data_IF_047927288208
#
_entry.id   IF_047927288208
#
_cell.length_a   1.000
_cell.length_b   1.000
_cell.length_c   1.000
_cell.angle_alpha   90.00
_cell.angle_beta   90.00
_cell.angle_gamma   90.00
#
_symmetry.space_group_name_H-M   'P 1'
#
loop_
_entity.id
_entity.type
_entity.pdbx_description
1 polymer ?
#
# COMPACT_ATOMS: atom_id res chain seq x y z
N UNK A 1 -30.15 56.41 28.83
CA UNK A 1 -30.01 56.41 27.22
C UNK A 1 -29.81 55.25 27.01
N UNK A 2 -31.02 54.38 26.08
CA UNK A 2 -31.38 53.88 24.74
C UNK A 2 -30.18 53.38 23.99
N UNK A 3 -30.69 52.02 24.03
CA UNK A 3 -30.75 51.65 22.77
C UNK A 3 -29.67 51.67 22.07
N UNK A 4 -29.40 50.59 21.25
CA UNK A 4 -29.88 49.79 20.21
C UNK A 4 -29.65 48.19 20.52
N UNK A 5 -30.76 47.67 19.77
CA UNK A 5 -30.46 46.49 19.48
C UNK A 5 -29.79 46.57 18.05
N UNK A 6 -28.69 45.71 17.61
CA UNK A 6 -28.41 45.49 16.35
C UNK A 6 -28.71 44.10 16.00
N UNK A 7 -30.41 43.91 15.84
CA UNK A 7 -30.54 42.75 15.18
C UNK A 7 -29.73 42.69 13.93
N UNK A 8 -28.65 41.86 14.31
CA UNK A 8 -27.51 40.84 12.71
C UNK A 8 -28.56 40.07 11.98
N UNK A 9 -28.90 40.01 10.74
CA UNK A 9 -29.58 39.68 10.11
C UNK A 9 -28.95 38.45 9.62
N UNK A 10 -30.14 36.52 9.24
CA UNK A 10 -29.51 35.78 9.19
C UNK A 10 -28.75 36.02 7.31
N UNK A 11 -27.91 34.92 7.49
CA UNK A 11 -27.48 34.47 6.16
C UNK A 11 -27.24 32.48 7.23
N UNK A 12 -28.32 32.22 6.45
CA UNK A 12 -27.94 30.72 6.26
C UNK A 12 -27.91 30.39 4.86
N UNK A 13 -26.58 30.12 5.52
CA UNK A 13 -25.51 28.98 4.27
C UNK A 13 -26.28 27.57 4.43
N UNK A 14 -27.25 27.40 3.47
CA UNK A 14 -27.34 26.21 2.89
C UNK A 14 -26.13 25.94 2.22
N UNK A 15 -25.19 25.37 2.77
CA UNK A 15 -24.29 24.35 1.95
C UNK A 15 -25.15 23.63 1.03
N UNK A 16 -25.68 23.26 0.05
CA UNK A 16 -25.72 22.54 -1.11
C UNK A 16 -25.49 21.42 -1.03
N UNK A 17 -25.79 20.51 -0.42
CA UNK A 17 -25.84 19.17 -0.56
C UNK A 17 -25.74 18.78 -2.27
N UNK A 18 -24.25 18.57 -2.47
CA UNK A 18 -23.35 18.33 -3.80
C UNK A 18 -23.72 16.79 -3.67
N UNK A 19 -25.01 16.32 -4.54
CA UNK A 19 -25.26 14.90 -4.91
C UNK A 19 -24.40 14.95 -6.06
N UNK A 20 -23.17 14.27 -6.16
CA UNK A 20 -22.33 13.89 -7.02
C UNK A 20 -23.33 12.79 -7.41
N UNK A 21 -23.34 12.80 -8.23
CA UNK A 21 -24.22 11.78 -8.80
C UNK A 21 -23.67 11.30 -10.09
N UNK A 22 -22.60 10.78 -10.00
CA UNK A 22 -20.99 10.45 -11.02
C UNK A 22 -21.24 8.92 -10.54
N UNK A 23 -21.89 7.86 -10.74
CA UNK A 23 -21.59 6.43 -10.99
C UNK A 23 -20.23 6.42 -11.82
N UNK A 24 -19.40 6.64 -11.95
CA UNK A 24 -18.10 5.51 -12.40
C UNK A 24 -17.50 4.31 -11.26
N UNK A 25 -18.60 3.22 -11.12
CA UNK A 25 -18.38 1.91 -10.15
C UNK A 25 -17.45 1.22 -12.09
N UNK A 26 -16.08 1.73 -12.10
CA UNK A 26 -15.22 0.93 -11.99
C UNK A 26 -14.70 0.07 -11.18
N UNK A 27 -16.03 -0.63 -10.71
CA UNK A 27 -15.51 -2.02 -10.10
C UNK A 27 -14.34 -2.87 -10.42
N UNK A 28 -13.32 -2.26 -10.76
CA UNK A 28 -12.12 -3.26 -10.57
C UNK A 28 -11.72 -3.37 -9.37
N UNK A 29 -11.58 -3.99 -8.28
CA UNK A 29 -11.42 -3.98 -7.32
C UNK A 29 -9.90 -4.37 -7.43
N UNK A 30 -8.92 -2.98 -7.06
CA UNK A 30 -7.78 -3.30 -7.25
C UNK A 30 -7.12 -3.68 -6.35
N UNK A 31 -7.31 -5.23 -6.57
CA UNK A 31 -6.74 -6.26 -5.64
C UNK A 31 -5.02 -6.11 -5.29
N UNK A 32 -4.10 -5.66 -6.32
CA UNK A 32 -2.74 -5.41 -6.31
C UNK A 32 -2.56 -4.59 -5.14
N UNK A 33 -2.15 -5.42 -4.17
CA UNK A 33 -1.66 -4.52 -2.66
C UNK A 33 -0.59 -3.63 -2.52
N UNK A 34 0.54 -3.74 -3.82
CA UNK A 34 1.22 -2.49 -4.39
C UNK A 34 0.99 -1.46 -4.43
N UNK A 35 -0.22 -1.08 -5.27
CA UNK A 35 -0.98 0.19 -5.57
C UNK A 35 -1.39 0.86 -4.43
N UNK A 36 -1.80 0.34 -3.25
CA UNK A 36 -2.27 0.86 -2.05
C UNK A 36 -1.29 1.12 -0.77
N UNK A 37 -0.08 1.13 -1.51
CA UNK A 37 1.35 1.87 -0.67
C UNK A 37 2.04 2.65 -1.54
N UNK A 38 2.68 3.72 -1.22
CA UNK A 38 3.47 4.74 -1.92
C UNK A 38 4.89 3.61 -2.25
N UNK A 39 5.51 3.72 -3.23
CA UNK A 39 7.03 3.22 -3.46
C UNK A 39 8.14 4.44 -3.66
N UNK A 40 9.02 3.94 -2.85
CA UNK A 40 10.32 4.59 -2.21
C UNK A 40 11.28 4.31 -3.49
N UNK A 41 11.76 5.35 -4.67
CA UNK A 41 12.61 5.23 -5.63
C UNK A 41 14.09 4.82 -5.18
N UNK A 42 15.02 3.99 -5.93
CA UNK A 42 16.30 4.06 -5.38
C UNK A 42 16.96 3.45 -4.61
N UNK A 43 16.30 2.34 -3.69
CA UNK A 43 15.98 1.63 -2.57
C UNK A 43 15.39 -0.04 -2.97
N UNK A 44 16.38 -0.72 -2.05
CA UNK A 44 16.00 -1.91 -1.62
C UNK A 44 16.26 -2.34 -0.64
N UNK A 45 14.98 -3.21 0.42
CA UNK A 45 15.77 -3.86 1.73
C UNK A 45 16.94 -5.40 1.84
N UNK A 46 18.27 -5.20 2.35
CA UNK A 46 18.81 -5.81 2.31
C UNK A 46 19.11 -7.24 3.17
N UNK A 47 19.84 -8.15 3.00
CA UNK A 47 19.21 -9.78 4.06
C UNK A 47 19.46 -9.41 5.28
N UNK A 48 20.10 -7.75 5.85
CA UNK A 48 20.20 -7.08 7.46
C UNK A 48 18.88 -6.61 7.57
N UNK A 49 17.80 -6.40 6.93
CA UNK A 49 16.71 -5.29 7.18
C UNK A 49 17.26 -4.04 6.55
N UNK A 50 17.96 -3.49 6.32
CA UNK A 50 18.70 -2.21 6.15
C UNK A 50 17.95 -1.54 4.42
N UNK A 51 17.74 -0.56 4.83
CA UNK A 51 16.91 0.04 3.42
C UNK A 51 18.23 0.86 2.86
N UNK A 52 18.69 0.33 1.70
CA UNK A 52 19.92 0.80 0.95
C UNK A 52 19.58 1.48 -0.19
N UNK A 53 20.82 2.53 -1.02
CA UNK A 53 20.57 2.92 -2.15
C UNK A 53 20.95 1.68 -2.97
N UNK A 54 19.96 1.52 -4.11
CA UNK A 54 20.44 1.15 -5.61
C UNK A 54 19.47 1.54 -6.45
N UNK A 55 19.83 2.33 -7.25
CA UNK A 55 19.53 2.62 -8.64
C UNK A 55 18.37 2.02 -9.25
N UNK A 56 18.63 0.21 -9.32
CA UNK A 56 17.88 -0.20 -9.90
C UNK A 56 16.61 -0.40 -9.64
N UNK A 57 16.60 -0.43 -8.46
CA UNK A 57 15.27 -0.96 -7.19
C UNK A 57 14.29 -0.22 -6.94
N UNK A 58 13.18 -0.47 -6.73
CA UNK A 58 12.57 0.75 -5.95
C UNK A 58 11.97 -0.10 -5.17
N UNK A 59 11.44 0.54 -3.42
CA UNK A 59 10.80 -0.23 -2.15
C UNK A 59 9.51 0.10 -2.11
N UNK A 60 8.38 -1.12 -1.72
CA UNK A 60 7.37 -0.74 -1.05
C UNK A 60 7.28 -0.04 -0.19
N UNK A 61 6.50 1.20 0.68
CA UNK A 61 6.12 0.95 2.06
C UNK A 61 5.62 -0.61 2.79
N UNK A 62 5.77 -0.40 3.82
CA UNK A 62 5.21 -1.30 4.75
C UNK A 62 3.90 -1.83 4.31
N UNK A 63 3.36 -3.12 3.87
CA UNK A 63 2.36 -3.50 3.51
C UNK A 63 1.55 -4.86 4.45
N UNK A 64 1.02 -4.31 5.17
CA UNK A 64 0.23 -5.47 5.99
C UNK A 64 -0.07 -6.65 5.65
N UNK A 65 0.21 -8.06 5.70
CA UNK A 65 -0.63 -8.92 5.64
C UNK A 65 -0.79 -9.95 6.61
N UNK A 66 -1.59 -11.00 6.40
CA UNK A 66 -2.15 -11.87 7.43
C UNK A 66 -2.41 -13.39 6.81
N UNK A 67 -1.07 -14.03 8.13
CA UNK A 67 -0.44 -15.08 8.18
C UNK A 67 -1.55 -16.58 7.37
N UNK A 68 -2.74 -16.24 7.75
CA UNK A 68 -4.03 -16.82 7.39
C UNK A 68 -4.58 -16.97 5.88
N UNK A 69 -3.96 -15.99 5.17
CA UNK A 69 -3.92 -15.69 3.62
C UNK A 69 -2.97 -16.10 2.53
N UNK A 70 -3.40 -16.50 1.75
CA UNK A 70 -2.81 -16.76 0.68
C UNK A 70 -2.32 -15.98 -0.53
N UNK A 71 -0.86 -15.66 -0.83
CA UNK A 71 -0.64 -14.49 -1.49
C UNK A 71 0.11 -14.42 -2.60
N UNK A 72 -0.03 -14.12 -3.97
CA UNK A 72 0.77 -14.69 -5.50
C UNK A 72 1.02 -12.86 -5.55
N UNK A 73 2.88 -13.63 -5.83
CA UNK A 73 3.49 -12.57 -6.56
C UNK A 73 3.56 -12.66 -8.05
N UNK A 74 3.67 -11.83 -8.97
CA UNK A 74 3.57 -12.05 -10.28
C UNK A 74 5.09 -11.79 -11.21
N UNK A 75 5.48 -11.25 -10.15
CA UNK A 75 7.17 -10.78 -10.84
C UNK A 75 8.12 -10.71 -9.68
N UNK A 76 9.61 -11.34 -10.38
CA UNK A 76 10.58 -11.15 -9.19
C UNK A 76 10.89 -10.14 -8.39
N UNK A 77 11.00 -10.12 -6.98
CA UNK A 77 11.31 -9.36 -5.91
C UNK A 77 11.95 -9.96 -4.70
N UNK A 78 12.70 -9.07 -4.10
CA UNK A 78 12.80 -9.35 -2.47
C UNK A 78 11.27 -8.75 -1.73
N UNK A 79 11.01 -9.96 -1.11
CA UNK A 79 9.95 -9.71 0.04
C UNK A 79 10.67 -9.85 1.72
N UNK A 80 10.94 -8.46 2.29
CA UNK A 80 11.71 -8.47 3.58
C UNK A 80 10.14 -8.75 4.38
N UNK A 81 10.23 -8.72 5.59
CA UNK A 81 9.01 -9.41 6.19
C UNK A 81 9.57 -9.06 7.66
N UNK A 82 8.56 -8.70 8.15
CA UNK A 82 8.60 -7.99 9.61
C UNK A 82 7.38 -8.21 10.78
N UNK A 83 7.66 -8.35 11.88
CA UNK A 83 6.93 -8.21 12.95
C UNK A 83 6.60 -6.36 13.66
N UNK A 84 5.93 -5.86 13.20
CA UNK A 84 5.76 -4.16 13.90
C UNK A 84 7.03 -4.00 13.43
N UNK A 85 7.88 -3.52 13.98
CA UNK A 85 9.43 -3.31 13.86
C UNK A 85 10.79 -3.67 13.50
N UNK A 86 10.06 -5.06 13.80
CA UNK A 86 11.22 -6.35 14.31
C UNK A 86 11.45 -6.81 12.44
N UNK A 87 12.68 -6.95 11.61
CA UNK A 87 12.95 -7.64 11.06
C UNK A 87 13.27 -9.16 11.63
N UNK A 88 12.34 -9.73 10.24
CA UNK A 88 12.42 -11.45 10.04
C UNK A 88 13.26 -12.18 9.49
N UNK A 89 13.21 -11.70 7.93
CA UNK A 89 14.32 -11.74 6.95
C UNK A 89 13.84 -11.24 5.95
N UNK A 90 14.46 -11.31 4.66
CA UNK A 90 14.63 -11.10 2.98
C UNK A 90 14.38 -12.36 2.67
N UNK A 91 13.91 -12.78 1.87
CA UNK A 91 13.82 -14.05 0.68
C UNK A 91 14.02 -12.75 -0.90
N UNK A 92 14.42 -13.48 -1.99
CA UNK A 92 14.36 -13.83 -2.95
C UNK A 92 13.44 -14.51 -3.51
N UNK A 93 12.24 -13.97 -4.27
CA UNK A 93 11.12 -15.04 -4.88
C UNK A 93 11.62 -14.65 -6.19
N UNK A 94 11.95 -15.99 -7.01
CA UNK A 94 12.31 -15.93 -8.48
C UNK A 94 11.14 -16.93 -9.17
N UNK A 95 11.53 -16.93 -10.65
CA UNK A 95 10.45 -17.88 -11.56
C UNK A 95 8.99 -17.55 -10.76
N UNK A 96 8.49 -16.13 -10.94
CA UNK A 96 7.51 -15.86 -11.00
C UNK A 96 6.14 -16.13 -12.43
N UNK A 97 4.94 -16.50 -12.34
CA UNK A 97 4.23 -16.14 -11.02
C UNK A 97 4.05 -16.89 -9.92
N UNK A 98 4.13 -16.69 -8.59
CA UNK A 98 4.61 -17.76 -7.63
C UNK A 98 3.53 -17.60 -5.99
N UNK A 99 2.95 -18.21 -5.69
CA UNK A 99 2.63 -18.04 -4.26
C UNK A 99 3.84 -17.33 -2.96
N UNK A 100 3.69 -16.98 -2.67
CA UNK A 100 4.85 -16.15 -1.32
C UNK A 100 4.62 -17.34 -0.33
N UNK A 101 5.72 -17.89 0.08
CA UNK A 101 6.36 -18.49 1.09
C UNK A 101 5.84 -17.28 2.47
N UNK A 102 5.03 -17.97 3.40
CA UNK A 102 4.64 -16.82 4.74
C UNK A 102 5.21 -16.89 5.91
N UNK A 103 6.18 -16.02 6.44
CA UNK A 103 6.52 -16.44 7.80
C UNK A 103 5.65 -16.46 8.64
N UNK A 104 5.57 -17.18 9.62
CA UNK A 104 4.51 -17.32 10.78
C UNK A 104 4.12 -16.23 11.96
N UNK A 105 4.80 -15.65 12.11
CA UNK A 105 5.39 -14.27 13.27
C UNK A 105 5.14 -13.18 11.88
N UNK A 106 5.23 -12.83 10.86
CA UNK A 106 4.98 -11.83 9.92
C UNK A 106 3.59 -10.98 10.12
N UNK A 107 3.39 -9.91 10.01
CA UNK A 107 2.38 -8.82 10.06
C UNK A 107 2.65 -7.59 8.98
N UNK A 108 3.82 -7.83 8.31
CA UNK A 108 3.95 -7.16 7.37
C UNK A 108 5.04 -7.47 6.44
N UNK A 109 4.68 -7.17 5.36
CA UNK A 109 5.90 -7.11 4.03
C UNK A 109 6.77 -5.73 3.45
N UNK A 110 7.60 -5.50 2.84
CA UNK A 110 8.16 -5.14 2.34
C UNK A 110 8.75 -5.73 1.08
N UNK A 111 8.34 -4.95 -0.11
CA UNK A 111 8.95 -5.73 -1.30
C UNK A 111 10.13 -4.35 -2.02
N UNK A 112 10.50 -5.20 -2.53
CA UNK A 112 11.88 -4.29 -3.48
C UNK A 112 12.23 -5.32 -4.78
N UNK A 113 12.14 -4.54 -5.55
CA UNK A 113 11.59 -5.33 -7.19
C UNK A 113 12.43 -3.98 -8.06
N UNK A 114 12.91 -4.70 -9.19
CA UNK A 114 13.12 -3.35 -10.40
C UNK A 114 12.42 -2.78 -10.86
N UNK A 115 13.15 -1.54 -11.13
CA UNK A 115 12.21 -0.39 -11.23
C UNK A 115 11.07 -0.65 -12.74
N UNK A 116 11.98 -1.08 -13.60
CA UNK A 116 11.19 -1.77 -14.69
C UNK A 116 9.97 -2.38 -14.52
N UNK A 117 9.53 -3.03 -13.57
CA UNK A 117 8.37 -3.71 -13.30
C UNK A 117 7.43 -2.62 -12.32
N UNK A 118 7.61 -1.28 -12.51
CA UNK A 118 6.84 -0.66 -11.47
C UNK A 118 5.00 -0.57 -12.33
N UNK A 119 5.19 -0.71 -13.58
CA UNK A 119 3.60 -0.24 -14.41
C UNK A 119 3.10 -1.87 -14.23
N UNK A 120 3.86 -2.73 -13.78
CA UNK A 120 3.49 -4.66 -14.15
C UNK A 120 3.43 -5.25 -12.86
N UNK A 121 4.15 -5.23 -11.26
CA UNK A 121 4.30 -5.80 -10.61
C UNK A 121 2.70 -5.79 -9.57
N UNK A 122 2.50 -7.30 -9.29
CA UNK A 122 1.26 -7.03 -8.81
C UNK A 122 1.75 -8.33 -7.53
N UNK A 123 1.21 -7.94 -6.46
CA UNK A 123 0.67 -8.84 -5.03
C UNK A 123 -0.78 -9.34 -4.60
N UNK A 124 -1.05 -10.23 -4.71
CA UNK A 124 -2.67 -10.72 -4.74
C UNK A 124 -2.61 -11.38 -3.63
N UNK A 125 -3.50 -11.24 -2.92
CA UNK A 125 -4.64 -11.68 -1.34
C UNK A 125 -5.43 -12.49 -2.36
N UNK A 126 -5.42 -13.58 -1.76
CA UNK A 126 -6.19 -14.79 -1.59
C UNK A 126 -6.81 -15.31 -0.33
N UNK A 127 -7.97 -15.09 -0.02
CA UNK A 127 -9.04 -15.78 1.04
C UNK A 127 -8.98 -17.20 0.87
N UNK A 128 -8.72 -17.93 1.63
CA UNK A 128 -9.14 -19.42 1.59
C UNK A 128 -10.43 -19.38 2.39
#
# INVERSE_FOLDING_TARGET
MNFYRITSLLVVILFFLSACDGIVSSNSSNNNLINKVNIIEDRWINYEGTSENNKTMNQSQYIPIDTENTYELDTDAYISYFNGDEFLGTILHEDTPQEIEMMEEADGIILSFNKENINGIKLVEHNE
#
